data_IF_239057364008
#
_entry.id   IF_239057364008
#
_cell.length_a   1.000
_cell.length_b   1.000
_cell.length_c   1.000
_cell.angle_alpha   90.00
_cell.angle_beta   90.00
_cell.angle_gamma   90.00
#
_symmetry.space_group_name_H-M   'P 1'
#
loop_
_entity.id
_entity.type
_entity.pdbx_description
1 polymer ?
#
# COMPACT_ATOMS: atom_id res chain seq x y z
N UNK A 1 39.09 -37.30 -11.95
CA UNK A 1 38.96 -36.69 -11.02
C UNK A 1 38.45 -35.41 -11.05
N UNK A 2 36.38 -35.08 -11.18
CA UNK A 2 36.23 -34.18 -12.11
C UNK A 2 35.18 -33.82 -11.11
N UNK A 3 35.90 -33.02 -10.42
CA UNK A 3 34.99 -32.11 -9.08
C UNK A 3 34.12 -31.52 -9.97
N UNK A 4 32.80 -31.68 -9.89
CA UNK A 4 31.47 -30.67 -10.70
C UNK A 4 31.77 -29.55 -9.41
N UNK A 5 31.70 -28.50 -9.77
CA UNK A 5 31.47 -27.09 -9.45
C UNK A 5 29.78 -26.89 -9.44
N UNK A 6 29.43 -27.36 -8.22
CA UNK A 6 27.83 -26.92 -8.54
C UNK A 6 27.26 -25.24 -8.26
N UNK A 7 26.64 -25.04 -9.02
CA UNK A 7 26.20 -23.74 -8.90
C UNK A 7 25.69 -23.58 -7.44
N UNK A 8 25.87 -22.64 -7.18
CA UNK A 8 25.69 -21.77 -5.75
C UNK A 8 23.92 -21.83 -5.89
N UNK A 9 22.97 -22.14 -5.19
CA UNK A 9 21.74 -22.40 -5.31
C UNK A 9 20.88 -20.56 -5.26
N UNK A 10 20.09 -20.50 -6.46
CA UNK A 10 19.85 -19.31 -6.80
C UNK A 10 18.30 -18.61 -5.95
N UNK A 11 18.34 -19.09 -4.63
CA UNK A 11 16.85 -18.69 -4.31
C UNK A 11 17.36 -18.25 -2.65
N UNK A 12 18.02 -16.79 -3.21
CA UNK A 12 18.28 -15.86 -2.06
C UNK A 12 17.65 -13.73 -2.59
N UNK A 13 16.83 -14.28 -3.45
CA UNK A 13 16.19 -12.98 -3.63
C UNK A 13 14.69 -11.76 -3.14
N UNK A 14 14.17 -12.53 -2.22
CA UNK A 14 13.14 -12.77 -1.56
C UNK A 14 12.89 -11.53 -0.13
N UNK A 15 13.85 -11.21 0.32
CA UNK A 15 14.21 -10.98 1.72
C UNK A 15 14.71 -9.65 1.64
N UNK A 16 14.09 -8.74 0.92
CA UNK A 16 14.42 -7.16 1.05
C UNK A 16 13.28 -6.28 1.55
N UNK A 17 12.20 -6.71 1.81
CA UNK A 17 10.93 -5.90 1.84
C UNK A 17 10.16 -5.36 3.27
N UNK A 18 10.69 -5.81 4.34
CA UNK A 18 10.22 -5.12 5.60
C UNK A 18 11.48 -4.98 6.33
N UNK A 19 11.30 -3.54 7.29
CA UNK A 19 12.36 -3.25 7.56
C UNK A 19 12.40 -3.64 9.28
N UNK A 20 11.16 -4.66 9.56
CA UNK A 20 11.33 -5.07 11.16
C UNK A 20 11.87 -6.57 10.94
N UNK A 21 13.00 -6.90 11.88
CA UNK A 21 13.80 -8.06 11.55
C UNK A 21 12.95 -9.01 12.05
N UNK A 22 11.67 -8.88 12.81
CA UNK A 22 11.21 -10.13 13.38
C UNK A 22 10.05 -10.44 11.96
N UNK A 23 9.16 -9.45 11.99
CA UNK A 23 8.61 -9.90 10.65
C UNK A 23 8.45 -10.36 9.29
N UNK A 24 10.39 -10.17 9.30
CA UNK A 24 11.33 -10.60 7.76
C UNK A 24 11.95 -11.40 8.49
N UNK A 25 11.74 -12.18 9.12
CA UNK A 25 12.73 -13.28 9.76
C UNK A 25 12.70 -14.45 9.01
N UNK A 26 13.29 -15.13 8.67
CA UNK A 26 13.69 -16.57 7.76
C UNK A 26 12.52 -17.79 8.38
N UNK A 27 12.83 -17.76 9.85
CA UNK A 27 11.71 -18.29 10.28
C UNK A 27 10.23 -18.19 10.71
N UNK A 28 9.63 -19.31 10.14
CA UNK A 28 8.07 -19.14 10.15
C UNK A 28 7.45 -18.59 11.76
N UNK A 29 8.23 -19.09 12.69
CA UNK A 29 7.94 -19.07 13.94
C UNK A 29 7.83 -18.20 14.35
N UNK A 30 8.83 -17.16 14.21
CA UNK A 30 9.42 -15.76 14.34
C UNK A 30 8.50 -14.71 13.99
N UNK A 31 8.02 -14.83 13.06
CA UNK A 31 7.11 -14.21 12.03
C UNK A 31 5.85 -14.11 12.29
N UNK A 32 5.16 -15.69 12.61
CA UNK A 32 3.78 -16.03 13.40
C UNK A 32 3.84 -15.03 15.06
N UNK A 33 4.98 -15.31 15.49
CA UNK A 33 4.76 -14.62 16.85
C UNK A 33 4.92 -13.37 16.83
N UNK A 34 5.52 -12.56 15.90
CA UNK A 34 5.52 -11.32 15.69
C UNK A 34 4.10 -10.67 15.18
N UNK A 35 4.03 -11.18 14.20
CA UNK A 35 2.30 -10.89 13.91
C UNK A 35 1.38 -11.07 14.95
N UNK A 36 1.29 -12.35 15.45
CA UNK A 36 0.45 -12.35 16.72
C UNK A 36 0.60 -10.88 17.93
N UNK A 37 1.84 -11.12 18.10
CA UNK A 37 2.14 -10.31 19.22
C UNK A 37 1.84 -8.66 18.85
N UNK A 38 1.75 -8.24 18.07
CA UNK A 38 1.39 -7.10 17.08
C UNK A 38 0.36 -6.90 17.00
N UNK A 39 -0.56 -7.86 16.63
CA UNK A 39 -2.04 -7.74 16.54
C UNK A 39 -2.53 -7.09 17.63
N UNK A 40 -2.03 -7.76 19.17
CA UNK A 40 -2.36 -7.82 20.16
C UNK A 40 -2.10 -6.80 21.00
N UNK A 41 -0.76 -5.98 20.53
CA UNK A 41 -0.09 -4.77 20.93
C UNK A 41 -1.22 -3.52 20.28
N UNK A 42 -1.87 -3.30 18.79
CA UNK A 42 -2.15 -2.49 18.04
C UNK A 42 -3.65 -2.48 18.32
N UNK A 43 -3.97 -3.67 18.55
CA UNK A 43 -5.81 -3.88 19.04
C UNK A 43 -6.27 -3.64 20.14
N UNK A 44 -5.27 -3.60 21.10
CA UNK A 44 -5.37 -3.03 22.62
C UNK A 44 -5.08 -1.67 22.70
N UNK A 45 -4.84 -0.91 21.54
CA UNK A 45 -4.53 0.92 21.82
C UNK A 45 -2.84 0.84 22.75
N UNK A 46 -2.30 -0.39 22.85
CA UNK A 46 -1.14 -0.02 24.26
C UNK A 46 0.19 0.24 23.41
N UNK A 47 0.02 0.49 21.89
CA UNK A 47 1.26 0.96 21.04
C UNK A 47 1.01 2.01 20.28
N UNK A 48 1.55 3.42 19.89
CA UNK A 48 1.10 4.04 19.27
C UNK A 48 1.46 3.58 17.91
N UNK A 49 0.25 3.47 16.83
CA UNK A 49 0.21 2.67 15.55
C UNK A 49 0.98 3.29 14.52
N UNK A 50 1.35 4.46 14.37
CA UNK A 50 2.49 4.59 13.19
C UNK A 50 3.93 3.66 12.77
N UNK A 51 3.89 3.27 11.91
CA UNK A 51 4.83 2.40 11.07
C UNK A 51 4.84 0.89 11.25
N UNK A 52 4.45 0.38 12.25
CA UNK A 52 4.37 -0.99 12.36
C UNK A 52 3.36 -1.51 12.01
N UNK A 53 2.28 -0.54 11.28
CA UNK A 53 1.21 -1.03 10.35
C UNK A 53 1.60 -1.27 8.96
N UNK A 54 2.72 -0.65 8.75
CA UNK A 54 3.32 -0.52 7.51
C UNK A 54 4.11 -2.01 6.93
N UNK A 55 4.40 -2.85 8.53
CA UNK A 55 4.97 -3.53 8.34
C UNK A 55 4.28 -4.94 8.80
N UNK A 56 2.73 -4.93 8.78
CA UNK A 56 1.78 -5.90 9.02
C UNK A 56 1.20 -5.94 7.37
N UNK A 57 1.60 -4.32 6.64
CA UNK A 57 0.56 -4.55 5.64
C UNK A 57 1.86 -5.43 4.36
N UNK A 58 2.81 -5.54 5.03
CA UNK A 58 3.66 -6.15 4.06
C UNK A 58 3.54 -7.79 4.39
N UNK A 59 3.08 -7.76 5.29
CA UNK A 59 2.96 -9.40 5.64
C UNK A 59 1.75 -10.00 5.12
N UNK A 60 0.84 -9.45 4.03
CA UNK A 60 -0.01 -9.83 3.19
C UNK A 60 0.42 -10.37 1.99
N UNK A 61 2.02 -9.99 1.63
CA UNK A 61 2.30 -10.76 0.37
C UNK A 61 2.92 -11.68 1.28
N UNK A 62 3.03 -12.35 2.34
CA UNK A 62 3.83 -13.48 3.07
C UNK A 62 3.57 -14.95 2.48
N UNK A 63 4.58 -15.62 1.88
CA UNK A 63 4.50 -16.73 1.42
C UNK A 63 4.14 -17.69 2.24
N UNK A 64 4.16 -17.76 3.31
CA UNK A 64 3.29 -18.30 4.37
C UNK A 64 1.76 -18.14 4.45
N UNK A 65 0.69 -18.71 4.11
CA UNK A 65 -1.01 -18.53 4.08
C UNK A 65 -1.15 -18.51 5.41
N UNK A 66 -0.61 -18.66 5.91
CA UNK A 66 -1.81 -18.50 7.81
C UNK A 66 -1.13 -16.97 7.93
N UNK A 67 0.58 -16.77 7.87
CA UNK A 67 0.96 -15.42 8.65
C UNK A 67 -0.21 -14.29 7.88
N UNK A 68 -0.57 -14.63 5.96
CA UNK A 68 -1.35 -13.45 5.41
C UNK A 68 -2.50 -13.85 5.57
N UNK A 69 -3.10 -15.00 6.29
CA UNK A 69 -4.52 -14.75 6.75
C UNK A 69 -4.48 -13.93 8.12
N UNK A 70 -3.15 -14.09 9.10
CA UNK A 70 -3.43 -13.43 10.14
C UNK A 70 -3.28 -12.00 9.83
N UNK A 71 -2.86 -10.88 8.62
CA UNK A 71 -2.37 -10.06 8.14
C UNK A 71 -3.72 -9.77 8.07
N UNK A 72 -4.53 -10.43 7.27
CA UNK A 72 -6.02 -9.93 6.47
C UNK A 72 -6.83 -9.75 7.48
N UNK A 73 -6.97 -10.23 8.83
CA UNK A 73 -7.46 -10.31 10.18
C UNK A 73 -7.01 -9.47 10.89
N UNK A 74 -6.10 -9.22 11.40
CA UNK A 74 -5.70 -7.84 11.70
C UNK A 74 -6.48 -6.55 11.04
N UNK A 75 -6.52 -6.39 9.21
CA UNK A 75 -6.85 -5.30 8.99
C UNK A 75 -8.28 -5.64 9.05
N UNK A 76 -8.80 -6.73 8.90
CA UNK A 76 -10.43 -6.93 9.07
C UNK A 76 -10.91 -6.13 10.49
N UNK A 77 -10.46 -6.49 11.56
CA UNK A 77 -10.27 -5.59 13.07
C UNK A 77 -10.24 -4.49 13.19
N UNK A 78 -8.93 -4.01 12.59
CA UNK A 78 -8.64 -2.59 12.47
C UNK A 78 -9.91 -1.64 11.95
N UNK A 79 -10.45 -2.38 10.57
CA UNK A 79 -11.44 -1.79 9.67
C UNK A 79 -12.84 -1.32 10.67
N UNK A 80 -12.97 -2.37 11.53
CA UNK A 80 -14.23 -2.18 12.80
C UNK A 80 -13.93 -0.83 13.25
N UNK A 81 -12.87 -0.18 13.65
CA UNK A 81 -12.48 1.11 14.57
C UNK A 81 -12.66 2.30 13.68
N UNK A 82 -13.42 2.90 13.74
CA UNK A 82 -14.03 4.16 13.01
C UNK A 82 -12.49 4.69 12.82
N UNK A 83 -12.36 5.11 11.28
CA UNK A 83 -11.57 6.12 10.61
C UNK A 83 -10.19 5.44 10.74
N UNK A 84 -9.93 4.33 11.35
CA UNK A 84 -8.26 3.94 11.20
C UNK A 84 -7.51 3.90 10.50
N UNK A 85 -8.24 2.67 9.69
CA UNK A 85 -7.14 1.98 8.61
C UNK A 85 -7.10 3.76 7.29
N UNK A 86 -8.33 4.55 7.48
CA UNK A 86 -7.85 5.62 6.69
C UNK A 86 -6.58 6.39 6.69
N UNK A 87 -6.91 6.39 8.01
CA UNK A 87 -5.99 7.45 8.87
C UNK A 87 -4.50 7.12 8.63
N UNK A 88 -4.53 5.74 8.74
CA UNK A 88 -2.89 5.26 8.51
C UNK A 88 -2.28 4.92 6.96
N UNK A 89 -3.01 5.19 5.81
CA UNK A 89 -3.07 4.62 4.94
C UNK A 89 -2.45 5.95 4.06
N UNK A 90 -1.86 7.17 4.30
CA UNK A 90 -0.69 7.77 3.98
C UNK A 90 0.86 7.93 4.50
N UNK A 91 0.90 7.30 5.42
CA UNK A 91 1.89 6.38 6.45
C UNK A 91 2.33 5.51 5.67
N UNK A 92 1.52 4.17 5.90
CA UNK A 92 1.59 3.24 5.02
C UNK A 92 2.25 3.22 3.66
N UNK A 93 1.59 4.38 2.63
CA UNK A 93 1.79 4.61 1.78
C UNK A 93 3.61 4.96 1.38
N UNK A 94 3.69 5.77 2.20
CA UNK A 94 4.54 6.62 1.93
C UNK A 94 6.35 5.50 2.55
N UNK A 95 6.09 4.65 3.41
CA UNK A 95 6.45 3.53 4.04
C UNK A 95 7.43 2.86 2.98
N UNK A 96 5.74 2.01 1.88
CA UNK A 96 5.88 0.89 1.24
C UNK A 96 7.06 1.48 -0.02
N UNK A 97 6.48 2.87 -0.18
CA UNK A 97 7.29 3.42 -1.11
C UNK A 97 8.44 3.89 -1.14
N UNK A 98 9.18 3.78 0.30
CA UNK A 98 10.75 4.04 0.25
C UNK A 98 11.81 2.90 -0.38
N UNK A 99 12.48 3.71 -1.08
CA UNK A 99 13.66 2.75 -2.17
C UNK A 99 13.95 1.96 -1.12
N UNK A 100 14.66 2.30 -0.43
CA UNK A 100 15.37 1.29 0.81
C UNK A 100 15.12 0.33 1.30
N UNK A 101 13.69 0.23 0.99
CA UNK A 101 12.85 -0.96 1.06
C UNK A 101 12.78 -1.81 0.35
N UNK A 102 12.89 -1.60 -0.75
CA UNK A 102 12.82 -2.26 -1.96
C UNK A 102 11.66 -3.05 -2.74
N UNK A 103 10.53 -2.27 -2.26
CA UNK A 103 9.20 -2.82 -2.21
C UNK A 103 9.27 -3.24 -4.35
N UNK A 104 8.54 -4.27 -4.63
CA UNK A 104 8.12 -4.10 -6.14
C UNK A 104 6.66 -3.45 -6.71
N UNK A 105 6.64 -2.79 -7.77
CA UNK A 105 5.18 -2.23 -7.82
C UNK A 105 4.40 -2.82 -7.88
N UNK A 106 4.25 -4.41 -8.39
CA UNK A 106 3.51 -5.23 -8.51
C UNK A 106 2.81 -5.77 -6.92
N UNK A 107 3.94 -5.84 -5.70
CA UNK A 107 3.84 -6.20 -4.54
C UNK A 107 3.06 -5.08 -3.78
N UNK A 108 3.49 -3.88 -4.09
CA UNK A 108 2.60 -2.34 -3.38
C UNK A 108 1.59 -2.43 -4.11
N UNK A 109 1.38 -2.56 -5.25
CA UNK A 109 0.05 -2.27 -6.16
C UNK A 109 -1.13 -3.33 -5.18
N UNK A 110 -0.67 -4.53 -4.74
CA UNK A 110 -1.53 -5.76 -4.61
C UNK A 110 -1.41 -5.11 -3.01
N UNK A 111 -0.52 -4.87 -2.17
CA UNK A 111 -1.24 -4.66 -0.12
C UNK A 111 -1.91 -3.74 -1.06
N UNK A 112 -1.79 -2.22 -1.52
CA UNK A 112 -2.95 -0.92 -1.71
C UNK A 112 -4.35 -1.54 -1.85
N UNK A 113 -4.53 -2.72 -2.65
CA UNK A 113 -6.14 -2.52 -3.65
C UNK A 113 -6.44 -3.33 -2.58
N UNK A 114 -5.71 -4.01 -1.43
CA UNK A 114 -6.06 -4.85 -0.33
C UNK A 114 -7.12 -3.82 0.86
N UNK A 115 -5.56 -2.83 0.86
CA UNK A 115 -6.00 -1.87 1.85
C UNK A 115 -6.73 -1.13 1.76
N UNK A 116 -6.99 -0.59 0.71
CA UNK A 116 -8.23 0.90 0.04
C UNK A 116 -9.59 0.02 0.06
N UNK A 117 -9.74 -1.60 -0.01
CA UNK A 117 -11.14 -2.26 0.19
C UNK A 117 -11.66 -1.55 0.97
N UNK A 118 -11.85 -1.19 2.40
CA UNK A 118 -11.60 -1.32 3.39
C UNK A 118 -12.07 0.33 3.73
N UNK A 119 -11.74 1.05 2.27
CA UNK A 119 -12.52 2.26 2.14
C UNK A 119 -13.76 2.50 1.65
N UNK A 120 -14.73 2.87 2.23
CA UNK A 120 -16.22 2.73 1.85
C UNK A 120 -16.93 3.89 2.06
N UNK A 121 -16.39 4.98 2.88
CA UNK A 121 -16.90 6.36 2.24
C UNK A 121 -16.59 7.07 1.77
N UNK A 122 -17.59 8.01 0.73
CA UNK A 122 -17.02 8.76 -0.28
C UNK A 122 -16.27 9.40 0.41
N UNK A 123 -16.53 10.55 1.81
CA UNK A 123 -15.72 11.50 2.65
C UNK A 123 -14.04 11.21 3.10
N UNK A 124 -14.09 9.89 2.90
CA UNK A 124 -12.51 9.58 2.78
C UNK A 124 -12.01 9.43 1.56
N UNK A 125 -12.71 9.02 0.98
CA UNK A 125 -12.28 8.98 -0.27
C UNK A 125 -11.48 10.72 -0.70
N UNK A 126 -12.26 11.16 -0.73
CA UNK A 126 -12.28 12.76 -0.84
C UNK A 126 -10.97 13.20 -0.08
N UNK A 127 -10.97 12.88 0.99
CA UNK A 127 -9.87 13.88 1.85
C UNK A 127 -8.54 12.57 1.86
N UNK A 128 -8.89 11.56 1.04
CA UNK A 128 -7.25 10.49 0.63
C UNK A 128 -6.72 11.02 -0.64
N UNK A 129 -7.54 11.90 -1.48
CA UNK A 129 -6.97 12.57 -2.21
C UNK A 129 -6.25 13.48 -2.44
N UNK A 130 -6.77 14.47 -1.39
CA UNK A 130 -6.46 15.34 -0.83
C UNK A 130 -4.88 15.33 -0.26
N UNK A 131 -4.65 14.25 0.70
CA UNK A 131 -4.15 14.35 1.20
C UNK A 131 -2.54 13.47 0.63
N UNK A 132 -2.84 12.69 -0.41
CA UNK A 132 -2.01 12.05 -1.46
C UNK A 132 -1.81 12.66 -2.53
N UNK A 133 -2.44 14.15 -3.05
CA UNK A 133 -1.82 15.09 -3.75
C UNK A 133 -0.90 15.42 -2.74
N UNK A 134 -1.13 16.29 -1.80
CA UNK A 134 0.02 17.00 -1.10
C UNK A 134 1.17 16.43 -0.39
N UNK A 135 1.61 14.67 -0.60
CA UNK A 135 1.82 14.21 -0.84
C UNK A 135 3.66 14.27 -1.58
N UNK A 136 2.83 14.51 -3.13
CA UNK A 136 3.64 14.12 -4.23
C UNK A 136 4.71 15.62 -4.06
N UNK A 137 3.84 16.78 -2.90
CA UNK A 137 5.39 17.95 -2.80
C UNK A 137 6.68 17.89 -1.78
N UNK A 138 6.46 16.53 -1.31
CA UNK A 138 6.87 16.09 -0.23
C UNK A 138 7.92 14.76 -1.27
N UNK A 139 7.25 13.81 -2.03
CA UNK A 139 7.98 12.88 -2.12
C UNK A 139 9.30 13.26 -3.67
N UNK A 140 10.67 12.35 -2.83
CA UNK A 140 12.07 12.90 -3.57
C UNK A 140 11.98 11.88 -4.52
N UNK A 141 11.09 10.88 -5.15
CA UNK A 141 12.02 9.86 -6.43
C UNK A 141 10.68 9.67 -6.96
N UNK A 142 11.22 9.01 -8.11
CA UNK A 142 10.06 8.84 -9.25
C UNK A 142 9.08 7.72 -8.68
N UNK A 143 9.75 6.90 -8.12
CA UNK A 143 9.30 5.87 -7.58
C UNK A 143 8.10 5.96 -6.75
N UNK A 144 8.46 6.81 -6.08
CA UNK A 144 7.60 7.28 -5.06
C UNK A 144 6.54 8.29 -5.40
N UNK A 145 6.52 8.97 -6.52
CA UNK A 145 5.40 9.54 -7.23
C UNK A 145 5.00 8.84 -7.99
N UNK A 146 5.61 7.46 -8.52
CA UNK A 146 4.68 6.53 -9.22
C UNK A 146 3.14 5.79 -8.04
N UNK A 147 4.02 5.27 -7.11
CA UNK A 147 3.35 5.15 -6.26
C UNK A 147 2.21 5.54 -5.51
N UNK A 148 2.68 6.95 -5.74
CA UNK A 148 0.96 7.99 -4.73
C UNK A 148 0.24 8.29 -6.28
N UNK A 149 0.51 8.33 -7.71
CA UNK A 149 -0.19 7.83 -8.80
C UNK A 149 -1.31 6.83 -8.67
N UNK A 150 -0.43 5.52 -8.48
CA UNK A 150 -1.10 4.24 -8.57
C UNK A 150 -2.34 4.02 -7.35
N UNK A 151 -1.89 4.63 -6.21
CA UNK A 151 -2.69 4.80 -5.08
C UNK A 151 -3.81 5.75 -5.06
N UNK A 152 -3.80 6.81 -5.74
CA UNK A 152 -5.00 7.68 -6.39
C UNK A 152 -5.85 7.15 -7.18
N UNK A 153 -5.07 6.09 -8.42
CA UNK A 153 -5.71 5.25 -9.48
C UNK A 153 -7.11 4.35 -8.55
N UNK A 154 -6.34 3.90 -7.63
CA UNK A 154 -6.90 2.62 -6.90
C UNK A 154 -8.15 2.94 -6.04
N UNK A 155 -8.05 4.41 -5.83
CA UNK A 155 -9.83 4.56 -5.17
C UNK A 155 -10.76 4.31 -5.94
N UNK A 156 -12.31 4.16 -4.93
CA UNK A 156 -13.27 4.06 -5.60
C UNK A 156 -13.43 5.73 -5.96
N UNK A 157 -13.05 6.32 -7.32
CA UNK A 157 -13.34 7.58 -7.41
C UNK A 157 -14.24 8.31 -7.34
N UNK A 158 -14.78 8.90 -7.56
CA UNK A 158 -16.51 9.63 -7.55
C UNK A 158 -16.16 11.51 -8.14
N UNK A 159 -17.35 11.76 -8.78
CA UNK A 159 -17.23 13.47 -9.30
C UNK A 159 -16.64 14.12 -8.23
N UNK A 160 -16.84 14.55 -7.00
CA UNK A 160 -16.61 14.94 -5.92
C UNK A 160 -14.40 14.94 -5.51
N UNK A 161 -14.47 13.31 -5.45
CA UNK A 161 -12.93 12.66 -5.27
C UNK A 161 -11.95 13.45 -6.57
N UNK A 162 -12.96 13.19 -7.56
CA UNK A 162 -12.16 13.99 -9.14
C UNK A 162 -11.88 15.63 -8.80
N UNK A 163 -13.40 16.16 -8.69
CA UNK A 163 -12.86 17.27 -8.31
C UNK A 163 -11.70 18.46 -7.61
N UNK A 164 -11.78 17.30 -6.52
CA UNK A 164 -9.86 17.59 -5.75
C UNK A 164 -9.48 17.20 -5.72
N UNK A 165 -9.07 16.39 -7.05
CA UNK A 165 -7.81 15.71 -7.39
C UNK A 165 -7.55 17.04 -8.11
N UNK A 166 -8.29 17.53 -8.87
CA UNK A 166 -8.01 19.04 -10.12
C UNK A 166 -7.80 19.94 -9.34
N UNK A 167 -8.30 20.24 -7.96
CA UNK A 167 -8.25 21.31 -7.29
C UNK A 167 -6.62 21.50 -6.73
N UNK A 168 -5.70 19.95 -6.62
CA UNK A 168 -4.50 20.01 -5.94
C UNK A 168 -3.31 19.92 -7.19
N UNK A 169 -4.04 20.26 -8.31
CA UNK A 169 -3.38 20.15 -9.66
C UNK A 169 -1.62 20.63 -9.34
N UNK A 170 -1.47 21.83 -8.78
CA UNK A 170 -0.56 22.41 -8.45
C UNK A 170 0.66 21.52 -7.60
N UNK A 171 0.14 20.13 -6.75
CA UNK A 171 0.84 19.27 -5.97
C UNK A 171 1.32 18.17 -7.06
N UNK A 172 0.78 18.41 -8.55
CA UNK A 172 1.40 17.21 -9.16
C UNK A 172 1.33 16.91 -10.87
N UNK A 173 1.44 18.41 -10.91
CA UNK A 173 1.54 18.76 -12.52
C UNK A 173 2.47 18.96 -13.15
N UNK A 174 3.59 19.09 -12.30
CA UNK A 174 5.07 19.14 -12.62
C UNK A 174 5.61 17.72 -12.57
N UNK A 175 5.20 16.50 -11.88
CA UNK A 175 5.41 15.19 -12.37
C UNK A 175 4.61 14.56 -13.20
N UNK A 176 3.78 15.12 -14.24
CA UNK A 176 3.01 14.51 -15.36
C UNK A 176 3.87 13.93 -16.62
N UNK A 177 5.17 14.23 -16.87
CA UNK A 177 5.78 14.46 -17.95
C UNK A 177 6.51 13.12 -17.86
N UNK A 178 6.45 12.14 -16.33
CA UNK A 178 6.68 10.71 -16.08
C UNK A 178 4.98 9.93 -16.18
N UNK A 179 5.80 8.87 -17.23
CA UNK A 179 4.67 7.97 -17.54
C UNK A 179 4.05 7.13 -16.20
N UNK A 180 4.82 6.56 -15.62
CA UNK A 180 4.74 5.77 -14.29
C UNK A 180 3.34 7.17 -13.25
N UNK A 181 3.53 7.88 -13.52
CA UNK A 181 2.48 8.88 -12.98
C UNK A 181 0.84 9.24 -14.08
N UNK A 182 1.59 9.49 -15.21
CA UNK A 182 0.23 10.24 -16.30
C UNK A 182 -0.44 9.10 -16.31
N UNK A 183 0.15 7.71 -16.31
CA UNK A 183 -1.04 6.43 -16.82
C UNK A 183 -2.03 6.10 -15.71
N UNK A 184 -1.58 6.66 -14.61
CA UNK A 184 -2.45 5.86 -13.50
C UNK A 184 -3.58 7.08 -13.13
N UNK A 185 -2.92 8.49 -13.03
CA UNK A 185 -3.81 9.35 -12.88
C UNK A 185 -5.02 9.61 -14.33
N UNK A 186 -4.49 9.21 -15.88
CA UNK A 186 -5.25 8.70 -16.93
C UNK A 186 -6.52 8.13 -16.42
N UNK A 187 -6.01 6.65 -16.00
CA UNK A 187 -6.64 5.57 -15.72
C UNK A 187 -8.28 6.24 -15.05
N UNK A 188 -8.21 6.84 -14.20
CA UNK A 188 -8.99 7.88 -12.99
C UNK A 188 -10.36 8.09 -13.84
N UNK A 189 -9.80 8.99 -15.24
CA UNK A 189 -11.16 9.46 -16.04
C UNK A 189 -11.58 8.17 -16.79
N UNK A 190 -11.15 7.40 -16.79
CA UNK A 190 -11.36 6.16 -17.80
C UNK A 190 -12.51 5.44 -16.61
N UNK A 191 -11.73 4.88 -15.22
CA UNK A 191 -13.14 4.44 -14.45
C UNK A 191 -14.27 5.80 -14.62
N UNK A 192 -13.81 6.79 -14.01
CA UNK A 192 -15.49 7.65 -13.95
C UNK A 192 -16.28 7.64 -15.36
N UNK A 193 -16.05 7.35 -16.38
CA UNK A 193 -17.05 7.30 -17.35
C UNK A 193 -17.56 5.89 -17.62
N UNK A 194 -16.50 5.35 -17.11
CA UNK A 194 -17.44 4.19 -16.54
C UNK A 194 -18.62 3.39 -16.24
N UNK A 195 -18.49 4.12 -14.66
CA UNK A 195 -19.31 4.56 -13.87
C UNK A 195 -20.42 5.36 -14.34
N UNK A 196 -20.20 6.80 -15.26
CA UNK A 196 -21.46 7.22 -15.40
C UNK A 196 -22.37 6.59 -16.78
N UNK A 197 -21.67 5.55 -17.16
CA UNK A 197 -22.99 4.81 -18.04
C UNK A 197 -23.42 3.79 -17.37
N UNK A 198 -24.72 4.20 -17.08
CA UNK A 198 -26.04 3.32 -16.69
C UNK A 198 -25.53 2.13 -16.85
N UNK A 199 -25.38 0.96 -16.19
CA UNK A 199 -25.55 -0.73 -16.38
C UNK A 199 -26.87 -0.75 -16.93
N UNK A 200 -27.83 -0.48 -17.84
CA UNK A 200 -28.82 -1.36 -18.40
C UNK A 200 -28.65 -2.54 -18.20
N UNK A 201 -29.18 -3.14 -17.25
CA UNK A 201 -29.72 -4.70 -16.67
C UNK A 201 -31.54 -4.18 -16.61
#
# INVERSE_FOLDING_TARGET
>A
MTTALLPLNTSVRTARTCTSPLLCDENVSVRLTAITVLTQLVLKDVMKVKGQVSEVAALLLDPEPHIDNLAVNFFNELAAKDNAIYNLLPDIISRLSDPERGMKEEDFSTVMKQLFSYITKERQTESLVEKLCQRFRTAKTERQWADIAVSLSLLSMCERGFKKLQECWECYSDKLTEDAVYQPLLSILAKLRRRAEPQFK
#
